data_IF_099287294100
#
_entry.id   IF_099287294100
#
_cell.length_a   1.000
_cell.length_b   1.000
_cell.length_c   1.000
_cell.angle_alpha   90.00
_cell.angle_beta   90.00
_cell.angle_gamma   90.00
#
_symmetry.space_group_name_H-M   'P 1'
#
loop_
_entity.id
_entity.type
_entity.pdbx_description
1 polymer ?
#
# COMPACT_ATOMS: atom_id res chain seq x y z
N UNK A 1 -12.58 52.67 27.09
CA UNK A 1 -12.48 50.78 26.93
C UNK A 1 -13.00 50.44 25.83
N UNK A 2 -12.59 50.10 24.27
CA UNK A 2 -13.27 49.40 23.71
C UNK A 2 -12.67 48.12 23.12
N UNK A 3 -13.39 46.71 23.18
CA UNK A 3 -12.56 45.57 22.93
C UNK A 3 -13.06 45.18 21.89
N UNK A 4 -12.05 45.63 20.63
CA UNK A 4 -12.27 44.93 19.37
C UNK A 4 -12.31 43.21 19.09
N UNK A 5 -13.51 42.54 18.81
CA UNK A 5 -12.76 41.33 18.49
C UNK A 5 -12.86 41.11 17.18
N UNK A 6 -11.08 40.91 16.73
CA UNK A 6 -11.27 40.15 15.61
C UNK A 6 -11.31 39.15 15.44
N UNK A 7 -12.76 38.64 14.83
CA UNK A 7 -13.06 37.60 13.95
C UNK A 7 -12.11 37.19 12.37
N UNK A 8 -11.51 36.20 12.67
CA UNK A 8 -10.16 35.27 11.61
C UNK A 8 -11.60 34.56 10.47
N UNK A 9 -11.06 35.52 9.48
CA UNK A 9 -11.84 35.13 8.47
C UNK A 9 -10.91 33.54 7.81
N UNK A 10 -11.56 32.79 7.63
CA UNK A 10 -10.28 31.36 6.87
C UNK A 10 -10.27 31.78 5.68
N UNK A 11 -8.76 31.90 5.38
CA UNK A 11 -8.18 32.32 4.16
C UNK A 11 -8.13 30.93 3.40
N UNK A 12 -9.10 31.16 2.13
CA UNK A 12 -8.89 30.17 1.28
C UNK A 12 -7.56 30.03 0.69
N UNK A 13 -6.78 28.92 1.22
CA UNK A 13 -5.55 28.56 0.65
C UNK A 13 -5.36 28.28 -1.17
N UNK A 14 -4.51 29.01 -2.01
CA UNK A 14 -3.82 28.34 -3.25
C UNK A 14 -4.43 26.84 -3.62
N UNK A 15 -4.06 25.92 -2.68
CA UNK A 15 -4.28 24.49 -2.53
C UNK A 15 -5.34 24.25 -2.49
N UNK A 16 -6.55 25.09 -1.36
CA UNK A 16 -7.86 24.53 -1.68
C UNK A 16 -8.76 24.86 -2.71
N UNK A 17 -8.44 26.35 -3.21
CA UNK A 17 -8.94 26.46 -4.64
C UNK A 17 -8.60 25.58 -5.94
N UNK A 18 -7.32 25.47 -5.81
CA UNK A 18 -7.22 24.09 -6.89
C UNK A 18 -7.84 22.77 -6.77
N UNK A 19 -8.16 22.47 -5.79
CA UNK A 19 -8.60 20.95 -5.39
C UNK A 19 -10.31 21.39 -5.27
N UNK A 20 -10.74 22.83 -5.28
CA UNK A 20 -12.29 23.15 -5.65
C UNK A 20 -12.16 23.26 -7.40
N UNK A 21 -11.16 23.73 -8.45
CA UNK A 21 -11.37 23.73 -9.64
C UNK A 21 -11.18 22.14 -9.97
N UNK A 22 -10.53 21.16 -9.52
CA UNK A 22 -10.60 19.95 -10.17
C UNK A 22 -11.85 19.07 -10.18
N UNK A 23 -12.56 19.42 -9.18
CA UNK A 23 -13.97 19.05 -9.13
C UNK A 23 -15.08 19.60 -10.13
N UNK A 24 -14.96 20.88 -10.61
CA UNK A 24 -15.56 21.81 -11.09
C UNK A 24 -15.59 21.53 -12.98
N UNK A 25 -14.43 21.58 -13.42
CA UNK A 25 -14.19 21.09 -14.80
C UNK A 25 -14.12 20.17 -15.27
N UNK A 26 -15.21 18.96 -14.97
CA UNK A 26 -15.53 17.64 -15.49
C UNK A 26 -16.86 17.33 -15.72
N UNK A 27 -17.70 18.13 -15.10
CA UNK A 27 -18.90 17.73 -14.87
C UNK A 27 -19.91 18.42 -15.09
N UNK A 28 -20.34 19.45 -16.16
CA UNK A 28 -20.73 20.17 -16.58
C UNK A 28 -21.69 19.24 -18.21
N UNK A 29 -22.29 18.03 -18.02
CA UNK A 29 -22.79 17.45 -18.95
C UNK A 29 -23.96 16.42 -18.31
N UNK A 30 -25.29 17.27 -17.94
CA UNK A 30 -26.69 16.67 -18.16
C UNK A 30 -27.27 15.01 -17.50
N UNK A 31 -27.61 15.29 -16.88
CA UNK A 31 -28.53 13.62 -16.64
C UNK A 31 -28.34 13.53 -14.98
N UNK A 32 -29.79 13.53 -14.27
CA UNK A 32 -30.10 12.81 -13.12
C UNK A 32 -29.58 12.02 -12.48
N UNK A 33 -29.06 11.20 -13.16
CA UNK A 33 -28.56 9.53 -12.99
C UNK A 33 -26.63 9.57 -12.60
N UNK A 34 -26.38 10.94 -12.86
CA UNK A 34 -24.82 10.94 -13.21
C UNK A 34 -23.75 11.01 -11.54
N UNK A 35 -24.73 11.53 -10.81
CA UNK A 35 -24.01 11.90 -9.54
C UNK A 35 -24.04 10.73 -8.93
N UNK A 36 -24.68 9.56 -8.53
CA UNK A 36 -23.96 8.36 -7.74
C UNK A 36 -23.29 7.87 -8.71
N UNK A 37 -23.31 7.76 -9.89
CA UNK A 37 -22.23 7.39 -10.84
C UNK A 37 -20.14 7.62 -10.02
N UNK A 38 -20.45 9.19 -10.33
CA UNK A 38 -19.15 9.95 -9.90
C UNK A 38 -18.81 9.69 -8.46
N UNK A 39 -19.66 9.82 -7.69
CA UNK A 39 -19.75 9.30 -5.97
C UNK A 39 -19.33 8.24 -5.93
N UNK A 40 -19.95 7.08 -6.74
CA UNK A 40 -19.62 5.46 -6.23
C UNK A 40 -17.81 5.11 -7.30
N UNK A 41 -17.76 6.22 -8.73
CA UNK A 41 -16.36 5.78 -8.81
C UNK A 41 -15.53 6.32 -7.79
N UNK A 42 -15.51 7.73 -7.14
CA UNK A 42 -14.70 8.13 -5.90
C UNK A 42 -14.49 7.08 -4.82
N UNK A 43 -15.50 6.99 -4.47
CA UNK A 43 -15.53 5.77 -3.16
C UNK A 43 -14.66 4.41 -3.40
N UNK A 44 -14.31 4.31 -4.81
CA UNK A 44 -13.92 3.09 -5.43
C UNK A 44 -12.52 3.20 -4.95
N UNK A 45 -11.80 4.43 -5.22
CA UNK A 45 -10.39 4.79 -4.94
C UNK A 45 -10.27 5.32 -3.73
N UNK A 46 -10.83 5.28 -2.60
CA UNK A 46 -10.64 5.68 -1.21
C UNK A 46 -10.01 4.90 -0.81
N UNK A 47 -9.18 4.47 -0.35
CA UNK A 47 -8.51 3.35 1.06
C UNK A 47 -9.46 3.87 2.46
N UNK A 48 -10.50 2.61 2.78
CA UNK A 48 -10.83 2.98 4.00
C UNK A 48 -10.03 3.24 5.00
N UNK A 49 -9.84 3.91 6.28
CA UNK A 49 -8.76 4.21 7.38
C UNK A 49 -10.00 4.22 8.44
N UNK A 50 -9.23 4.10 9.31
CA UNK A 50 -9.61 3.81 11.00
C UNK A 50 -8.57 4.43 11.50
N UNK A 51 -9.25 5.73 11.71
CA UNK A 51 -8.97 6.74 12.81
C UNK A 51 -8.29 6.34 13.85
N UNK A 52 -9.44 5.52 14.80
CA UNK A 52 -8.75 5.58 15.99
C UNK A 52 -7.65 4.37 16.12
N UNK A 53 -6.81 3.67 14.81
CA UNK A 53 -6.03 2.87 14.43
C UNK A 53 -4.69 3.39 14.18
N UNK A 54 -4.87 4.95 13.55
CA UNK A 54 -4.12 5.22 12.56
C UNK A 54 -3.76 4.46 11.32
N UNK A 55 -4.93 3.44 11.09
CA UNK A 55 -4.37 2.71 9.93
C UNK A 55 -5.04 2.36 8.60
N UNK A 56 -4.96 2.07 7.85
CA UNK A 56 -5.69 1.80 6.70
C UNK A 56 -6.24 -0.10 6.55
N UNK A 57 -7.53 -0.21 6.01
CA UNK A 57 -7.64 -1.41 5.61
C UNK A 57 -7.24 -2.19 5.03
N UNK A 58 -6.95 -3.40 5.20
CA UNK A 58 -5.63 -4.29 4.49
C UNK A 58 -7.01 -5.17 3.30
N UNK A 59 -8.60 -5.27 3.93
CA UNK A 59 -8.42 -6.04 3.39
C UNK A 59 -9.41 -5.25 2.61
N UNK A 60 -9.58 -5.36 0.95
CA UNK A 60 -10.42 -4.88 0.08
C UNK A 60 -10.38 -4.80 -1.42
N UNK A 61 -11.38 -4.55 -1.79
CA UNK A 61 -11.27 -4.67 -3.67
C UNK A 61 -10.00 -4.70 -4.70
N UNK A 62 -8.88 -3.68 -4.03
CA UNK A 62 -7.76 -3.36 -4.50
C UNK A 62 -7.29 -2.95 -2.81
N UNK A 63 -5.79 -3.55 -3.38
CA UNK A 63 -4.85 -3.40 -2.06
C UNK A 63 -4.18 -2.02 -1.85
N UNK A 64 -4.47 -1.77 -0.10
CA UNK A 64 -3.66 -0.70 0.32
C UNK A 64 -2.40 -0.64 -0.36
N UNK A 65 -1.96 0.91 -0.51
CA UNK A 65 -0.93 0.98 -1.20
C UNK A 65 -0.93 1.86 -2.44
N UNK A 66 -1.72 1.21 -3.50
CA UNK A 66 -2.19 1.61 -4.63
C UNK A 66 -2.96 3.14 -4.60
N UNK A 67 -4.13 3.17 -4.28
CA UNK A 67 -5.09 4.15 -4.34
C UNK A 67 -4.57 4.97 -2.79
N UNK A 68 -4.01 4.55 -2.20
CA UNK A 68 -3.90 4.79 -0.65
C UNK A 68 -3.25 6.47 -0.95
N UNK A 69 -3.35 7.66 0.31
CA UNK A 69 -2.49 8.95 -0.03
C UNK A 69 -1.04 8.32 0.56
N UNK A 70 -0.28 9.11 -0.38
CA UNK A 70 0.97 8.98 -0.48
C UNK A 70 1.69 9.15 1.10
N UNK A 71 2.31 7.82 1.82
CA UNK A 71 3.10 8.08 3.03
C UNK A 71 4.42 8.99 2.80
N UNK A 72 5.00 8.84 4.13
CA UNK A 72 6.18 9.87 4.36
C UNK A 72 7.52 8.56 4.31
N UNK A 73 7.27 7.72 4.17
CA UNK A 73 8.42 6.68 4.40
C UNK A 73 7.87 5.14 3.34
N UNK A 74 9.09 4.79 2.82
CA UNK A 74 9.20 3.44 1.50
C UNK A 74 9.84 2.93 1.75
N UNK A 75 9.69 1.88 1.92
CA UNK A 75 10.89 0.27 1.54
C UNK A 75 10.15 -0.09 0.25
N UNK A 76 11.17 -0.53 -0.73
CA UNK A 76 10.64 -1.87 -1.72
C UNK A 76 11.73 -2.27 -2.01
N UNK A 77 11.07 -4.05 -1.42
CA UNK A 77 12.19 -5.07 -2.12
C UNK A 77 11.48 -5.78 -3.27
N UNK A 78 12.45 -6.20 -4.04
CA UNK A 78 12.72 -7.52 -5.33
C UNK A 78 13.55 -8.91 -4.61
N UNK A 79 12.17 -9.77 -4.50
CA UNK A 79 12.81 -11.44 -4.05
C UNK A 79 12.66 -11.93 -5.24
N UNK A 80 13.41 -13.19 -5.15
CA UNK A 80 13.93 -14.34 -5.58
C UNK A 80 13.39 -15.61 -5.02
N UNK A 81 12.57 -16.42 -6.26
CA UNK A 81 11.75 -17.72 -5.65
C UNK A 81 12.58 -18.66 -5.33
N UNK A 82 12.72 -19.66 -4.10
CA UNK A 82 14.01 -20.19 -4.37
C UNK A 82 13.09 -22.09 -4.59
N UNK A 83 11.57 -21.85 -4.46
CA UNK A 83 11.38 -23.11 -5.04
C UNK A 83 10.17 -22.87 -5.63
N UNK A 84 9.58 -23.56 -6.88
CA UNK A 84 8.72 -23.69 -7.72
C UNK A 84 7.76 -24.55 -7.35
N UNK A 85 7.47 -24.91 -5.57
CA UNK A 85 6.70 -25.87 -5.45
C UNK A 85 4.96 -24.95 -4.70
N UNK A 86 4.33 -25.19 -5.83
CA UNK A 86 3.24 -24.39 -5.42
C UNK A 86 2.02 -24.32 -4.33
N UNK A 87 2.35 -25.25 -3.69
CA UNK A 87 1.97 -25.55 -1.88
C UNK A 87 2.91 -24.85 -1.33
N UNK A 88 4.08 -24.99 -0.90
CA UNK A 88 4.83 -24.47 -0.41
C UNK A 88 4.79 -22.31 -0.55
N UNK A 89 4.55 -22.56 -1.81
CA UNK A 89 4.50 -20.75 -2.05
C UNK A 89 3.01 -20.69 -1.81
N UNK A 90 1.90 -20.81 -2.05
CA UNK A 90 0.67 -21.14 -1.07
C UNK A 90 0.54 -20.62 0.54
N UNK A 91 1.26 -21.73 0.63
CA UNK A 91 1.59 -21.32 2.64
C UNK A 91 2.18 -20.31 3.02
N UNK A 92 3.26 -20.08 2.15
CA UNK A 92 4.11 -18.68 2.39
C UNK A 92 3.48 -17.41 2.30
N UNK A 93 2.64 -16.89 1.12
CA UNK A 93 1.47 -16.37 0.59
C UNK A 93 0.60 -16.11 1.84
N UNK A 94 -0.17 -17.05 2.28
CA UNK A 94 -0.93 -17.14 3.27
C UNK A 94 -0.67 -16.84 4.87
N UNK A 95 0.64 -17.26 5.15
CA UNK A 95 1.52 -16.90 6.41
C UNK A 95 1.79 -15.30 6.07
N UNK A 96 2.34 -14.75 4.96
CA UNK A 96 2.24 -13.35 5.01
C UNK A 96 1.32 -12.86 4.85
N UNK A 97 -0.23 -12.59 4.67
CA UNK A 97 -1.85 -12.47 4.44
C UNK A 97 -1.79 -12.20 5.92
N UNK A 98 -1.52 -13.10 7.15
CA UNK A 98 -1.67 -13.33 8.29
C UNK A 98 -0.82 -12.42 9.22
N UNK A 99 -0.02 -11.96 8.69
CA UNK A 99 1.72 -10.99 9.10
C UNK A 99 1.05 -9.74 8.83
N UNK A 100 1.27 -9.76 7.87
CA UNK A 100 0.28 -8.27 7.21
C UNK A 100 -0.81 -7.62 7.93
N UNK A 101 -1.89 -8.15 8.02
CA UNK A 101 -3.19 -7.85 8.89
C UNK A 101 -2.37 -7.46 9.94
N UNK A 102 -1.94 -8.04 11.08
CA UNK A 102 -1.23 -7.72 12.61
C UNK A 102 -0.59 -6.71 12.72
N UNK A 103 0.59 -6.38 11.19
CA UNK A 103 1.50 -5.44 11.46
C UNK A 103 0.61 -3.93 10.82
N UNK A 104 -0.02 -4.05 9.79
CA UNK A 104 -1.45 -2.83 9.24
C UNK A 104 -2.03 -2.55 10.52
N UNK A 105 -2.75 -3.70 11.27
CA UNK A 105 -3.48 -3.29 12.31
C UNK A 105 -2.40 -2.96 14.25
N UNK A 106 -1.30 -2.37 13.54
CA UNK A 106 -0.31 -2.25 14.70
C UNK A 106 -0.08 -3.17 15.54
N UNK A 107 -0.49 -4.02 15.84
CA UNK A 107 -0.14 -5.23 16.33
C UNK A 107 1.25 -6.59 15.50
N UNK A 108 1.82 -6.69 17.27
CA UNK A 108 2.97 -7.87 16.54
C UNK A 108 2.12 -9.41 16.52
N UNK A 109 3.49 -9.75 15.43
CA UNK A 109 3.44 -10.79 14.65
C UNK A 109 3.43 -12.03 15.78
N UNK A 110 2.51 -13.10 15.72
CA UNK A 110 2.13 -13.95 16.47
C UNK A 110 2.27 -14.10 17.59
N UNK A 111 2.29 -15.45 18.61
CA UNK A 111 2.42 -15.12 19.96
C UNK A 111 4.07 -15.36 19.89
N UNK A 112 4.54 -14.72 21.14
CA UNK A 112 5.97 -14.56 21.83
C UNK A 112 5.82 -16.25 22.79
N UNK A 113 6.95 -17.10 22.48
CA UNK A 113 7.32 -18.38 23.23
C UNK A 113 7.48 -18.10 24.31
N UNK A 114 6.81 -18.67 25.42
CA UNK A 114 7.51 -18.34 27.07
C UNK A 114 9.40 -19.07 27.11
N UNK A 115 9.46 -20.28 26.17
CA UNK A 115 10.50 -20.95 26.23
C UNK A 115 11.43 -19.63 25.53
N UNK A 116 12.84 -19.12 26.48
CA UNK A 116 13.75 -18.49 26.11
C UNK A 116 14.89 -18.54 25.35
N UNK A 117 14.58 -20.47 24.97
CA UNK A 117 15.86 -20.78 24.24
C UNK A 117 15.59 -20.33 22.89
N UNK A 118 13.97 -20.36 22.24
CA UNK A 118 13.85 -20.34 21.10
C UNK A 118 14.15 -18.54 20.63
N UNK A 119 14.32 -18.26 19.28
CA UNK A 119 14.32 -17.15 18.61
C UNK A 119 12.76 -16.53 18.77
N UNK A 120 12.44 -15.26 19.29
CA UNK A 120 11.29 -14.39 19.19
C UNK A 120 10.55 -14.57 17.79
N UNK A 121 9.59 -14.85 17.39
CA UNK A 121 8.44 -14.40 16.48
C UNK A 121 8.35 -13.03 15.96
N UNK A 122 8.50 -12.17 16.72
CA UNK A 122 8.32 -10.90 15.94
C UNK A 122 9.59 -10.23 16.24
N UNK A 123 10.31 -9.52 15.44
CA UNK A 123 11.65 -8.61 15.77
C UNK A 123 11.35 -7.26 17.04
N UNK A 124 10.63 -7.20 17.30
CA UNK A 124 10.25 -6.20 18.37
C UNK A 124 10.22 -4.81 18.09
N UNK A 125 11.10 -4.71 17.05
CA UNK A 125 11.67 -3.16 16.72
C UNK A 125 10.47 -2.10 16.72
N UNK A 126 9.18 -2.20 16.80
CA UNK A 126 7.90 -1.57 16.68
C UNK A 126 7.34 -1.73 17.62
N UNK A 127 7.57 -2.20 18.55
CA UNK A 127 6.66 -2.32 20.19
C UNK A 127 7.01 -1.10 20.57
N UNK A 128 5.39 -0.78 20.49
CA UNK A 128 4.55 0.64 21.35
C UNK A 128 4.81 2.02 20.30
N UNK A 129 4.64 1.52 19.10
CA UNK A 129 4.49 2.43 18.31
C UNK A 129 3.33 1.69 17.41
N UNK A 130 2.15 2.75 17.01
CA UNK A 130 0.83 2.46 16.29
C UNK A 130 1.21 2.45 14.30
N UNK A 131 0.71 1.75 13.86
CA UNK A 131 0.05 1.00 12.46
C UNK A 131 0.91 2.02 11.98
N UNK A 132 1.03 3.35 12.01
CA UNK A 132 1.12 4.20 11.69
C UNK A 132 1.14 4.41 10.13
N UNK A 133 -0.14 4.60 9.83
CA UNK A 133 -1.06 4.05 8.11
C UNK A 133 0.10 3.23 7.33
N UNK A 134 0.42 2.16 8.12
CA UNK A 134 1.12 0.85 7.36
C UNK A 134 0.39 0.42 6.03
N UNK A 135 0.82 0.52 4.92
CA UNK A 135 0.14 -0.56 3.86
C UNK A 135 1.16 -1.41 3.41
N UNK A 136 1.04 -2.36 3.13
CA UNK A 136 1.94 -3.57 2.49
C UNK A 136 1.08 -4.54 1.03
N UNK A 137 2.00 -3.62 0.14
CA UNK A 137 1.48 -4.42 -1.11
C UNK A 137 2.48 -4.86 -1.65
N UNK A 138 1.21 -6.08 -2.05
CA UNK A 138 2.17 -7.27 -3.18
C UNK A 138 2.23 -7.80 -4.76
N UNK A 139 3.47 -7.50 -5.44
CA UNK A 139 3.24 -7.63 -6.76
C UNK A 139 3.92 -9.19 -7.02
N UNK A 140 3.37 -9.48 -8.21
CA UNK A 140 4.26 -10.89 -8.56
C UNK A 140 4.70 -10.47 -10.40
N UNK A 141 5.39 -11.09 -10.78
CA UNK A 141 6.30 -10.89 -12.54
C UNK A 141 6.05 -12.16 -13.17
N UNK A 142 6.37 -12.00 -14.19
CA UNK A 142 6.07 -12.67 -15.27
C UNK A 142 7.43 -14.37 -15.12
N UNK A 143 8.08 -13.64 -14.28
CA UNK A 143 8.98 -14.79 -13.60
C UNK A 143 8.54 -15.60 -13.02
N UNK A 144 8.00 -15.29 -11.97
CA UNK A 144 6.90 -15.78 -10.88
C UNK A 144 6.13 -16.89 -11.13
N UNK A 145 5.11 -16.64 -12.76
CA UNK A 145 3.99 -17.28 -13.21
C UNK A 145 4.65 -18.14 -14.18
N UNK A 146 5.97 -17.91 -14.63
CA UNK A 146 6.72 -18.54 -15.39
C UNK A 146 7.15 -20.05 -14.45
N UNK A 147 7.86 -19.71 -13.46
CA UNK A 147 8.53 -20.29 -12.59
C UNK A 147 7.43 -21.42 -11.69
N UNK A 148 6.45 -21.06 -11.77
CA UNK A 148 5.74 -21.77 -11.01
C UNK A 148 4.36 -22.45 -12.06
N UNK A 149 4.69 -22.57 -13.51
CA UNK A 149 3.36 -23.33 -14.10
C UNK A 149 2.58 -22.78 -14.64
N UNK A 150 2.39 -21.11 -14.26
CA UNK A 150 0.94 -20.60 -14.56
C UNK A 150 1.39 -19.42 -15.67
N UNK A 151 1.79 -19.86 -16.84
CA UNK A 151 2.29 -19.20 -17.75
C UNK A 151 1.24 -18.89 -18.57
N UNK A 152 0.53 -19.71 -18.89
CA UNK A 152 -1.16 -19.44 -19.26
C UNK A 152 -2.26 -18.17 -18.65
N UNK A 153 -1.42 -17.77 -17.85
CA UNK A 153 -2.32 -16.84 -16.88
C UNK A 153 -1.54 -15.90 -16.85
N UNK A 154 -0.96 -15.09 -17.71
CA UNK A 154 0.11 -14.38 -18.55
C UNK A 154 -0.55 -13.37 -19.38
N UNK A 155 -1.60 -11.92 -18.66
CA UNK A 155 -2.00 -11.18 -19.32
C UNK A 155 -1.38 -10.69 -20.55
N UNK A 156 -2.47 -10.43 -21.90
CA UNK A 156 -1.48 -10.08 -22.60
C UNK A 156 -0.71 -8.50 -23.18
N UNK A 157 -1.03 -7.86 -22.14
CA UNK A 157 -0.66 -7.07 -22.09
C UNK A 157 0.23 -6.65 -20.96
N UNK A 158 0.58 -7.76 -20.33
CA UNK A 158 1.83 -7.94 -19.26
C UNK A 158 3.16 -8.21 -20.00
N UNK A 159 3.36 -7.02 -21.32
CA UNK A 159 4.90 -7.38 -21.75
C UNK A 159 5.80 -6.95 -21.31
N UNK A 160 7.13 -7.41 -21.81
CA UNK A 160 8.46 -6.91 -21.64
C UNK A 160 8.52 -5.56 -21.38
N UNK A 161 8.80 -5.13 -20.93
CA UNK A 161 9.68 -3.32 -21.15
C UNK A 161 10.84 -3.22 -22.09
N UNK A 162 10.38 -2.54 -23.25
CA UNK A 162 11.71 -2.37 -24.01
C UNK A 162 12.76 -1.65 -23.46
N UNK A 163 13.66 -1.57 -24.30
CA UNK A 163 14.57 -1.04 -24.03
C UNK A 163 14.57 0.34 -24.48
N UNK A 164 15.80 1.44 -23.97
CA UNK A 164 15.26 2.84 -24.07
C UNK A 164 16.68 3.36 -24.33
N UNK A 165 16.48 4.62 -24.96
CA UNK A 165 18.26 5.41 -25.04
C UNK A 165 18.51 5.51 -23.87
N UNK A 166 19.78 5.59 -23.26
CA UNK A 166 20.07 5.76 -22.11
C UNK A 166 19.67 4.94 -21.08
N UNK A 167 19.37 3.73 -21.11
CA UNK A 167 19.10 2.68 -20.02
C UNK A 167 20.15 2.39 -19.02
N UNK A 168 20.76 2.68 -18.09
CA UNK A 168 21.92 1.88 -17.50
C UNK A 168 21.42 0.78 -16.10
N UNK A 169 20.83 0.25 -16.51
CA UNK A 169 20.09 -0.88 -15.69
C UNK A 169 20.95 -1.86 -15.36
N UNK A 170 21.34 -1.67 -14.37
CA UNK A 170 22.10 -2.84 -12.78
C UNK A 170 21.16 -4.44 -12.99
N UNK A 171 21.91 -5.52 -13.61
CA UNK A 171 21.31 -6.61 -13.67
C UNK A 171 20.89 -7.03 -12.15
N UNK A 172 21.74 -6.54 -11.42
CA UNK A 172 22.03 -7.13 -9.82
C UNK A 172 20.61 -6.13 -9.08
N UNK A 173 19.78 -5.03 -9.19
CA UNK A 173 19.03 -4.19 -8.84
C UNK A 173 17.81 -4.61 -9.44
N UNK A 174 17.43 -5.38 -10.62
CA UNK A 174 16.45 -5.24 -11.54
C UNK A 174 15.52 -6.68 -11.36
N UNK A 175 13.94 -6.82 -11.79
CA UNK A 175 13.66 -8.22 -11.75
C UNK A 175 12.97 -8.33 -10.48
N UNK A 176 12.61 -9.44 -10.34
CA UNK A 176 12.42 -10.16 -9.09
C UNK A 176 11.17 -11.08 -9.44
N UNK A 177 10.88 -11.89 -8.58
CA UNK A 177 9.54 -12.59 -8.89
C UNK A 177 8.76 -12.27 -7.96
N UNK A 178 8.50 -11.66 -7.06
CA UNK A 178 7.72 -11.16 -6.24
C UNK A 178 8.57 -9.52 -5.80
N UNK A 179 7.63 -8.49 -5.71
CA UNK A 179 7.55 -7.30 -5.30
C UNK A 179 6.77 -6.83 -3.97
N UNK A 180 7.64 -6.19 -3.02
CA UNK A 180 6.52 -5.79 -1.83
C UNK A 180 7.15 -4.37 -1.09
N UNK A 181 6.19 -3.44 -1.59
CA UNK A 181 5.88 -2.24 -1.28
C UNK A 181 5.30 -1.89 0.12
N UNK A 182 6.40 -1.68 0.94
CA UNK A 182 5.70 -1.40 2.39
C UNK A 182 5.98 0.38 2.95
N UNK A 183 4.74 1.26 2.92
CA UNK A 183 4.98 2.36 3.27
C UNK A 183 4.23 2.88 4.40
N UNK A 184 4.69 3.56 5.30
CA UNK A 184 3.89 4.31 6.54
C UNK A 184 4.62 6.07 6.73
N UNK A 185 4.03 6.47 7.81
CA UNK A 185 4.14 7.92 8.54
C UNK A 185 5.58 7.65 9.04
N UNK A 186 6.24 6.35 9.53
CA UNK A 186 6.86 6.60 10.94
C UNK A 186 7.73 5.40 9.61
N UNK A 187 9.31 5.91 9.71
CA UNK A 187 10.69 4.95 9.55
C UNK A 187 11.06 3.72 10.17
N UNK A 188 10.21 3.67 11.24
CA UNK A 188 10.87 2.57 12.11
C UNK A 188 9.58 1.39 12.20
N UNK A 189 8.48 1.55 11.74
CA UNK A 189 7.59 1.09 11.37
C UNK A 189 7.20 0.42 9.89
N UNK A 190 8.03 1.46 8.87
CA UNK A 190 8.02 1.02 7.96
C UNK A 190 9.09 -0.04 7.55
N UNK A 191 10.41 0.02 8.86
CA UNK A 191 11.75 -1.13 8.67
C UNK A 191 11.40 -2.30 9.56
N UNK A 192 10.44 -2.45 10.16
CA UNK A 192 10.10 -3.82 10.86
C UNK A 192 9.45 -4.35 9.87
N UNK A 193 8.36 -4.17 9.05
CA UNK A 193 7.77 -4.61 7.85
C UNK A 193 8.05 -4.85 6.91
#
# INVERSE_FOLDING_TARGET
MSNINHKNHPQMTRRSFLKLLGIGSAGAVIGASSVGSIFSFKSMFDTPESEESDSYEFYGHIQAGITTPTQKNCNFIALDLKSKDQTLIKDMFKKWTQMSVSMTDGAIIGENSNNTLLPPVDTGESIGLDASKLTLTYGVSKSFLKKIGLSSKIPFDFRDIPHFPNDQLDEEYSDGDIMIQACSNDPQVTFHA
#
